data_IF_068697031149
#
_entry.id   IF_068697031149
#
_cell.length_a   1.000
_cell.length_b   1.000
_cell.length_c   1.000
_cell.angle_alpha   90.00
_cell.angle_beta   90.00
_cell.angle_gamma   90.00
#
_symmetry.space_group_name_H-M   'P 1'
#
loop_
_entity.id
_entity.type
_entity.pdbx_description
1 polymer ?
#
# COMPACT_ATOMS: atom_id res chain seq x y z
N UNK A 1 1.03 -66.63 -18.15
CA UNK A 1 0.35 -65.15 -18.46
C UNK A 1 1.17 -64.25 -19.44
N UNK A 2 -0.39 -64.17 -20.31
CA UNK A 2 0.32 -63.72 -21.60
C UNK A 2 0.95 -62.13 -22.06
N UNK A 3 1.85 -62.24 -22.72
CA UNK A 3 2.63 -61.09 -22.71
C UNK A 3 1.85 -59.97 -23.64
N UNK A 4 0.58 -59.83 -24.30
CA UNK A 4 0.54 -59.08 -25.22
C UNK A 4 -0.59 -57.84 -24.66
N UNK A 5 -0.56 -58.77 -23.40
CA UNK A 5 -1.87 -57.69 -22.70
C UNK A 5 -1.10 -56.42 -21.95
N UNK A 6 0.40 -56.24 -22.31
CA UNK A 6 1.25 -55.10 -21.73
C UNK A 6 1.32 -53.66 -22.44
N UNK A 7 0.62 -53.85 -24.09
CA UNK A 7 1.02 -53.02 -25.12
C UNK A 7 -0.43 -52.09 -25.07
N UNK A 8 -1.96 -52.21 -24.40
CA UNK A 8 -2.92 -51.69 -24.70
C UNK A 8 -3.07 -50.29 -24.11
N UNK A 9 -2.70 -50.03 -23.07
CA UNK A 9 -2.85 -49.07 -21.82
C UNK A 9 -2.01 -47.87 -22.02
N UNK A 10 -1.82 -47.02 -23.27
CA UNK A 10 -1.16 -46.00 -23.23
C UNK A 10 -2.15 -44.99 -24.24
N UNK A 11 -3.48 -45.16 -24.28
CA UNK A 11 -4.38 -43.73 -24.60
C UNK A 11 -5.87 -43.63 -24.04
N UNK A 12 -5.63 -42.93 -22.64
CA UNK A 12 -6.60 -42.08 -22.43
C UNK A 12 -6.24 -41.11 -21.09
N UNK A 13 -5.59 -39.86 -20.82
CA UNK A 13 -5.76 -38.82 -19.94
C UNK A 13 -4.54 -38.00 -20.62
N UNK A 14 -5.36 -36.97 -21.42
CA UNK A 14 -5.10 -35.82 -22.12
C UNK A 14 -6.30 -34.62 -21.69
N UNK A 15 -6.97 -34.79 -21.49
CA UNK A 15 -8.58 -33.93 -21.55
C UNK A 15 -8.95 -33.45 -20.36
N UNK A 16 -8.48 -33.08 -19.39
CA UNK A 16 -9.10 -32.39 -18.64
C UNK A 16 -8.12 -31.45 -17.60
N UNK A 17 -7.40 -30.07 -17.65
CA UNK A 17 -8.33 -28.78 -17.25
C UNK A 17 -8.48 -27.70 -18.09
N UNK A 18 -9.12 -27.52 -18.77
CA UNK A 18 -9.64 -26.25 -19.96
C UNK A 18 -10.55 -25.55 -18.78
N UNK A 19 -10.34 -25.02 -18.18
CA UNK A 19 -11.11 -23.82 -17.41
C UNK A 19 -10.84 -23.19 -15.59
N UNK A 20 -9.24 -22.46 -16.19
CA UNK A 20 -9.47 -21.49 -15.46
C UNK A 20 -10.05 -20.73 -15.39
N UNK A 21 -11.37 -20.71 -14.71
CA UNK A 21 -12.42 -19.82 -14.58
C UNK A 21 -11.91 -18.26 -14.73
N UNK A 22 -12.58 -17.55 -15.79
CA UNK A 22 -12.53 -16.36 -15.61
C UNK A 22 -12.20 -15.46 -13.83
N UNK A 23 -11.30 -15.50 -13.34
CA UNK A 23 -11.67 -14.85 -12.03
C UNK A 23 -11.84 -13.40 -12.39
N UNK A 24 -12.87 -12.70 -11.92
CA UNK A 24 -13.33 -11.13 -11.76
C UNK A 24 -11.89 -10.69 -11.62
N UNK A 25 -11.39 -9.94 -12.59
CA UNK A 25 -10.21 -9.00 -12.41
C UNK A 25 -10.60 -7.97 -11.26
N UNK A 26 -9.87 -8.49 -10.09
CA UNK A 26 -9.55 -8.22 -8.98
C UNK A 26 -9.25 -6.10 -9.49
N UNK A 27 -10.07 -5.66 -9.30
CA UNK A 27 -9.77 -3.99 -9.24
C UNK A 27 -8.20 -3.93 -8.79
N UNK A 28 -7.48 -3.94 -9.54
CA UNK A 28 -6.49 -3.49 -8.83
C UNK A 28 -6.32 -2.64 -7.88
N UNK A 29 -6.31 -2.32 -6.56
CA UNK A 29 -6.83 -1.01 -5.62
C UNK A 29 -5.83 -0.60 -5.78
N UNK A 30 -5.64 0.88 -6.36
CA UNK A 30 -4.93 1.88 -6.59
C UNK A 30 -4.16 2.07 -5.73
N UNK A 31 -3.15 1.98 -5.38
CA UNK A 31 -1.70 2.54 -4.09
C UNK A 31 -1.97 4.05 -4.32
N UNK A 32 -1.80 4.53 -2.94
CA UNK A 32 -1.33 6.16 -3.26
C UNK A 32 -0.16 6.38 -1.99
N UNK A 33 0.24 7.23 -2.02
CA UNK A 33 0.95 7.92 -1.01
C UNK A 33 0.24 9.02 0.42
N UNK A 34 0.15 8.62 1.26
CA UNK A 34 -0.92 8.90 2.06
C UNK A 34 -0.11 9.92 3.16
N UNK A 35 0.40 11.10 3.60
CA UNK A 35 1.07 11.90 3.87
C UNK A 35 0.36 12.34 5.29
N UNK A 36 1.32 12.34 6.26
CA UNK A 36 1.01 12.92 7.56
C UNK A 36 0.08 11.99 8.20
N UNK A 37 0.36 10.64 7.97
CA UNK A 37 -0.18 9.80 8.84
C UNK A 37 0.40 8.68 9.44
N UNK A 38 2.14 9.16 9.48
CA UNK A 38 2.91 7.95 9.64
C UNK A 38 2.88 8.16 10.86
N UNK A 39 2.82 7.00 11.93
CA UNK A 39 3.70 6.90 13.64
C UNK A 39 5.06 6.93 13.14
N UNK A 40 5.86 7.39 14.67
CA UNK A 40 7.02 7.13 14.83
C UNK A 40 7.51 6.10 14.57
N UNK A 41 8.28 6.05 13.36
CA UNK A 41 9.34 4.49 13.66
C UNK A 41 8.47 3.71 11.92
N UNK A 42 7.32 4.32 11.89
CA UNK A 42 6.24 3.30 10.91
C UNK A 42 5.81 4.21 9.48
N UNK A 43 6.40 4.99 8.95
CA UNK A 43 6.88 6.02 7.43
C UNK A 43 7.15 4.77 6.74
N UNK A 44 6.68 4.72 5.25
CA UNK A 44 7.92 4.31 4.28
C UNK A 44 8.89 5.07 3.30
N UNK A 45 9.53 4.09 2.45
CA UNK A 45 10.82 4.91 2.21
C UNK A 45 10.23 6.16 1.29
N UNK A 46 11.44 7.30 1.30
CA UNK A 46 11.23 8.48 1.12
C UNK A 46 10.30 9.21 2.35
N UNK A 47 10.63 10.74 1.77
CA UNK A 47 9.88 11.52 2.33
C UNK A 47 10.29 13.25 1.73
N UNK A 48 9.25 13.64 1.81
CA UNK A 48 9.24 15.51 1.25
C UNK A 48 10.02 16.32 2.01
N UNK A 49 10.88 16.39 3.02
CA UNK A 49 12.18 17.10 3.54
C UNK A 49 13.70 16.25 2.87
N UNK A 50 13.45 15.14 2.03
CA UNK A 50 14.93 14.12 1.58
C UNK A 50 15.53 13.98 3.26
N UNK A 51 15.16 14.23 4.47
CA UNK A 51 16.12 14.24 5.26
C UNK A 51 16.00 12.35 5.36
N UNK A 52 15.50 11.95 4.91
CA UNK A 52 15.36 10.34 5.32
C UNK A 52 15.07 9.45 3.65
N UNK A 53 15.38 8.44 3.75
CA UNK A 53 15.22 7.62 2.63
C UNK A 53 14.64 6.36 2.92
N UNK A 54 14.77 5.90 4.06
CA UNK A 54 14.54 4.36 4.78
C UNK A 54 13.37 4.47 5.43
N UNK A 55 12.60 3.21 5.06
CA UNK A 55 11.06 2.89 5.79
C UNK A 55 11.73 3.25 7.64
N UNK A 56 10.89 3.62 8.06
CA UNK A 56 11.06 3.54 9.79
C UNK A 56 11.69 4.19 10.22
N UNK A 57 11.80 5.31 9.69
CA UNK A 57 13.23 6.09 10.46
C UNK A 57 12.55 7.26 10.66
N UNK A 58 11.36 7.68 10.12
CA UNK A 58 10.53 9.41 10.99
C UNK A 58 10.43 8.79 12.62
N UNK A 59 11.16 9.92 13.25
CA UNK A 59 10.90 9.93 15.01
C UNK A 59 9.71 10.87 15.27
N UNK A 60 9.00 11.89 14.42
CA UNK A 60 7.88 12.12 14.52
C UNK A 60 6.33 11.56 14.39
N UNK A 61 5.51 11.75 15.04
CA UNK A 61 4.19 11.34 14.76
C UNK A 61 3.37 12.22 13.89
N UNK A 62 3.09 11.74 12.39
CA UNK A 62 2.10 12.63 12.44
C UNK A 62 2.66 13.97 11.39
N UNK A 63 4.11 13.56 11.05
CA UNK A 63 4.80 14.62 10.50
C UNK A 63 3.93 14.65 8.82
N UNK A 64 3.84 15.88 8.31
CA UNK A 64 3.22 16.05 6.92
C UNK A 64 4.10 15.52 5.92
N UNK A 65 5.61 15.53 6.23
CA UNK A 65 6.40 15.26 5.21
C UNK A 65 6.84 13.55 4.74
N UNK A 66 5.83 13.08 5.73
CA UNK A 66 6.08 11.63 5.81
C UNK A 66 5.37 11.07 5.43
N UNK A 67 5.06 9.90 4.43
CA UNK A 67 3.93 9.10 4.39
C UNK A 67 3.95 7.60 4.70
N UNK A 68 2.52 7.23 4.49
CA UNK A 68 2.20 5.29 3.97
C UNK A 68 1.45 5.58 3.24
N UNK A 69 1.72 3.92 2.13
CA UNK A 69 1.34 3.52 0.98
C UNK A 69 -0.16 3.25 1.42
N UNK A 70 -0.94 3.66 1.03
CA UNK A 70 -2.47 2.83 1.61
C UNK A 70 -3.25 2.78 0.25
N UNK A 71 -4.45 2.19 0.00
CA UNK A 71 -5.32 1.99 -0.93
C UNK A 71 -5.72 3.12 -1.17
N UNK A 72 -5.87 3.85 -2.91
CA UNK A 72 -6.68 5.47 -2.84
C UNK A 72 -8.21 5.34 -1.98
N UNK A 73 -8.48 6.89 -1.60
CA UNK A 73 -9.92 7.06 -0.70
C UNK A 73 -9.44 6.40 0.52
N UNK A 74 -8.36 5.80 0.74
CA UNK A 74 -7.63 5.29 2.62
C UNK A 74 -7.33 6.72 3.05
N UNK A 75 -6.58 7.53 2.42
CA UNK A 75 -5.74 8.82 2.81
C UNK A 75 -6.83 9.78 3.82
N UNK A 76 -7.67 10.40 2.89
CA UNK A 76 -8.62 11.54 3.89
C UNK A 76 -9.47 10.76 4.81
N UNK A 77 -10.08 9.38 4.73
CA UNK A 77 -10.77 9.28 6.02
C UNK A 77 -10.07 9.07 7.23
N UNK A 78 -8.48 8.65 6.94
CA UNK A 78 -7.15 9.16 8.11
C UNK A 78 -7.04 10.74 8.60
N UNK A 79 -7.69 11.27 7.92
CA UNK A 79 -7.47 12.92 8.32
C UNK A 79 -6.11 13.08 7.39
N UNK A 80 -5.23 12.05 6.68
CA UNK A 80 -4.40 12.66 5.74
C UNK A 80 -4.30 13.26 4.69
N UNK A 81 -2.95 14.00 3.68
CA UNK A 81 -2.95 14.53 2.78
C UNK A 81 -2.79 13.93 1.50
N UNK A 82 -3.15 14.51 0.49
CA UNK A 82 -2.06 14.24 -0.73
C UNK A 82 -0.98 14.54 -0.82
N UNK A 83 -0.26 14.79 -1.48
CA UNK A 83 1.46 15.50 -1.60
C UNK A 83 1.44 16.73 -2.05
N UNK A 84 0.58 16.96 -2.78
CA UNK A 84 0.26 18.35 -3.19
C UNK A 84 -0.36 19.25 -1.87
N UNK A 85 -1.39 19.03 -1.09
CA UNK A 85 -1.72 19.33 0.25
C UNK A 85 -0.36 19.47 1.32
N UNK A 86 0.03 18.17 1.34
CA UNK A 86 1.28 17.85 2.30
C UNK A 86 2.20 18.99 1.76
N UNK A 87 2.55 19.43 0.83
CA UNK A 87 3.67 20.46 0.46
C UNK A 87 3.42 21.64 0.28
N UNK A 88 2.19 22.18 0.60
CA UNK A 88 1.32 23.26 1.06
C UNK A 88 1.85 23.81 2.56
N UNK A 89 1.13 22.84 3.33
CA UNK A 89 1.39 22.70 4.58
C UNK A 89 2.50 23.11 4.94
N UNK A 90 3.36 22.10 4.63
CA UNK A 90 5.41 22.35 4.92
C UNK A 90 5.50 23.76 4.17
N UNK A 91 5.11 24.01 4.12
CA UNK A 91 5.35 25.54 3.74
C UNK A 91 5.16 26.43 4.76
N UNK A 92 4.18 26.16 5.80
CA UNK A 92 4.07 27.65 6.80
C UNK A 92 4.21 26.44 8.16
N UNK A 93 4.98 26.48 9.06
CA UNK A 93 5.40 26.46 10.46
C UNK A 93 4.48 26.00 11.24
N UNK A 94 3.19 27.40 10.98
CA UNK A 94 1.96 27.63 11.73
C UNK A 94 0.73 26.34 11.55
N UNK A 95 0.57 26.01 9.78
CA UNK A 95 0.04 24.83 9.24
C UNK A 95 0.39 23.87 9.34
N UNK A 96 1.28 23.32 9.66
CA UNK A 96 2.61 22.00 9.74
C UNK A 96 1.85 21.52 11.50
N UNK A 97 2.16 22.15 12.42
CA UNK A 97 1.96 22.25 14.23
C UNK A 97 0.49 22.19 14.00
N UNK A 98 -0.45 22.79 13.36
CA UNK A 98 -1.80 22.39 13.45
C UNK A 98 -2.56 21.27 12.59
N UNK A 99 -1.84 20.75 11.76
CA UNK A 99 -2.00 19.44 11.00
C UNK A 99 -1.59 18.49 12.17
N UNK A 100 -0.16 18.67 12.88
CA UNK A 100 0.34 17.64 13.59
C UNK A 100 -0.61 17.59 14.84
N UNK A 101 -0.97 19.03 15.18
CA UNK A 101 -1.95 18.69 16.49
C UNK A 101 -2.95 18.14 16.45
N UNK A 102 -3.83 18.33 15.09
CA UNK A 102 -5.55 18.04 14.76
C UNK A 102 -4.71 16.04 14.91
N UNK A 103 -4.32 15.72 13.79
CA UNK A 103 -4.13 14.28 13.74
C UNK A 103 -3.98 13.90 15.51
N UNK A 104 -2.71 14.27 16.04
CA UNK A 104 -3.03 14.06 17.37
C UNK A 104 -3.81 13.39 17.79
N UNK A 105 -4.70 14.56 17.87
CA UNK A 105 -6.13 14.57 18.34
C UNK A 105 -6.84 13.26 17.80
N UNK A 106 -7.10 13.27 16.73
CA UNK A 106 -8.18 12.09 15.85
C UNK A 106 -7.19 10.91 16.69
N UNK A 107 -6.29 10.73 16.82
CA UNK A 107 -5.60 9.29 17.38
C UNK A 107 -5.95 9.16 18.58
N UNK A 108 -6.32 9.98 19.64
CA UNK A 108 -7.07 9.96 20.96
C UNK A 108 -8.32 9.30 21.09
#
# INVERSE_FOLDING_TARGET
MNKRQFLNTAAASLLAMGALASAPAAQAESMGKCFGVATAGHNDCAGLSGLHSCKGTTTMNYNPGDFVVKPTGTCEKLGGLTMEQAQAVLKSPSETKAFEEKMGKMAM
#
